data_IF_167577299743
#
_entry.id   IF_167577299743
#
_cell.length_a   1.000
_cell.length_b   1.000
_cell.length_c   1.000
_cell.angle_alpha   90.00
_cell.angle_beta   90.00
_cell.angle_gamma   90.00
#
_symmetry.space_group_name_H-M   'P 1'
#
loop_
_entity.id
_entity.type
_entity.pdbx_description
1 polymer ?
#
# COMPACT_ATOMS: atom_id res chain seq x y z
N UNK A 1 -12.58 -19.33 29.51
CA UNK A 1 -12.93 -18.76 27.93
C UNK A 1 -14.17 -18.88 27.83
N UNK A 2 -14.75 -17.51 27.18
CA UNK A 2 -16.03 -16.59 26.64
C UNK A 2 -15.94 -16.76 25.25
N UNK A 3 -16.85 -17.76 24.56
CA UNK A 3 -17.09 -17.46 23.32
C UNK A 3 -18.12 -16.49 22.89
N UNK A 4 -17.55 -15.70 21.95
CA UNK A 4 -19.06 -15.03 21.38
C UNK A 4 -20.16 -14.99 19.65
N UNK A 5 -20.46 -15.04 19.56
CA UNK A 5 -21.34 -15.56 18.36
C UNK A 5 -21.06 -13.66 17.40
N UNK A 6 -21.04 -14.15 16.11
CA UNK A 6 -20.69 -12.61 15.50
C UNK A 6 -22.10 -12.71 14.39
N UNK A 7 -21.94 -14.12 14.16
CA UNK A 7 -23.24 -14.68 13.22
C UNK A 7 -23.74 -15.43 13.47
N UNK A 8 -25.21 -14.84 13.75
CA UNK A 8 -26.18 -15.42 14.60
C UNK A 8 -26.86 -16.58 13.63
N UNK A 9 -26.69 -16.15 12.18
CA UNK A 9 -27.54 -16.75 11.20
C UNK A 9 -27.10 -18.48 10.94
N UNK A 10 -25.59 -18.01 10.93
CA UNK A 10 -25.15 -19.84 10.63
C UNK A 10 -25.88 -20.69 11.70
N UNK A 11 -26.01 -21.54 10.64
CA UNK A 11 -26.52 -22.83 11.54
C UNK A 11 -25.96 -23.73 11.59
N UNK A 12 -24.95 -24.12 12.14
CA UNK A 12 -23.62 -24.99 12.50
C UNK A 12 -23.69 -23.74 13.49
N UNK A 13 -23.25 -22.64 14.10
CA UNK A 13 -23.43 -21.64 15.48
C UNK A 13 -25.06 -22.14 15.98
N UNK A 14 -26.10 -21.72 15.53
CA UNK A 14 -27.14 -22.42 15.95
C UNK A 14 -27.53 -23.76 16.65
N UNK A 15 -27.16 -24.72 15.46
CA UNK A 15 -26.79 -26.28 16.29
C UNK A 15 -25.89 -26.36 17.40
N UNK A 16 -24.61 -25.69 17.39
CA UNK A 16 -23.81 -25.46 18.74
C UNK A 16 -24.63 -24.77 20.22
N UNK A 17 -25.23 -24.10 19.88
CA UNK A 17 -25.58 -23.25 20.86
C UNK A 17 -26.58 -24.14 21.58
N UNK A 18 -27.74 -25.50 20.43
CA UNK A 18 -28.41 -25.94 21.06
C UNK A 18 -28.09 -26.57 22.29
N UNK A 19 -26.73 -27.32 21.48
CA UNK A 19 -26.11 -28.49 22.19
C UNK A 19 -25.42 -27.66 23.28
N UNK A 20 -25.17 -26.78 23.15
CA UNK A 20 -24.06 -26.06 24.12
C UNK A 20 -24.65 -24.71 24.90
N UNK A 21 -25.90 -24.38 25.78
CA UNK A 21 -26.24 -23.67 25.52
C UNK A 21 -25.53 -22.49 27.01
N UNK A 22 -24.72 -23.24 27.54
CA UNK A 22 -23.97 -21.99 28.30
C UNK A 22 -22.29 -21.67 27.95
N UNK A 23 -22.80 -22.16 26.90
CA UNK A 23 -21.15 -22.26 26.10
C UNK A 23 -20.63 -21.04 25.43
N UNK A 24 -22.01 -20.31 24.74
CA UNK A 24 -21.68 -19.28 23.89
C UNK A 24 -22.64 -17.92 24.55
N UNK A 25 -21.93 -17.02 24.50
CA UNK A 25 -22.71 -15.46 24.87
C UNK A 25 -23.03 -14.76 23.63
N UNK A 26 -23.56 -13.75 23.32
CA UNK A 26 -24.23 -13.19 22.57
C UNK A 26 -23.35 -11.68 22.04
N UNK A 27 -23.00 -11.01 21.11
CA UNK A 27 -21.99 -10.30 20.74
C UNK A 27 -21.98 -9.10 21.83
N UNK A 28 -23.37 -8.61 21.50
CA UNK A 28 -24.04 -7.66 22.47
C UNK A 28 -23.49 -7.66 24.32
N UNK A 29 -23.15 -8.59 24.24
CA UNK A 29 -22.73 -9.28 25.43
C UNK A 29 -21.49 -8.35 25.98
N UNK A 30 -20.15 -8.68 25.02
CA UNK A 30 -18.86 -8.59 24.83
C UNK A 30 -18.63 -6.81 25.23
N UNK A 31 -17.64 -6.35 26.00
CA UNK A 31 -17.19 -5.47 26.64
C UNK A 31 -16.80 -4.66 25.45
N UNK A 32 -17.07 -3.21 25.82
CA UNK A 32 -16.77 -2.86 24.56
C UNK A 32 -15.38 -2.29 23.97
N UNK A 33 -14.32 -2.43 25.22
CA UNK A 33 -13.14 -2.41 25.48
C UNK A 33 -12.65 -3.97 24.35
N UNK A 34 -13.09 -4.58 23.94
CA UNK A 34 -12.76 -5.79 23.46
C UNK A 34 -12.80 -5.90 22.45
N UNK A 35 -14.36 -5.33 22.14
CA UNK A 35 -14.95 -4.74 20.46
C UNK A 35 -14.40 -3.92 20.18
N UNK A 36 -13.44 -2.98 20.31
CA UNK A 36 -12.63 -1.98 19.80
C UNK A 36 -10.76 -2.87 19.23
N UNK A 37 -10.56 -4.11 19.61
CA UNK A 37 -9.49 -5.00 19.21
C UNK A 37 -10.09 -6.01 18.68
N UNK A 38 -11.07 -6.20 18.32
CA UNK A 38 -11.30 -7.40 17.38
C UNK A 38 -10.39 -7.94 16.43
N UNK A 39 -10.07 -8.88 15.56
CA UNK A 39 -9.52 -9.35 14.79
C UNK A 39 -10.07 -10.09 13.70
N UNK A 40 -10.22 -9.92 12.34
CA UNK A 40 -10.95 -10.93 11.67
C UNK A 40 -10.07 -12.07 11.26
N UNK A 41 -10.62 -13.57 12.18
CA UNK A 41 -10.12 -14.58 11.46
C UNK A 41 -9.34 -14.75 10.61
N UNK A 42 -7.67 -15.38 10.61
CA UNK A 42 -7.23 -15.22 9.37
C UNK A 42 -6.91 -16.69 8.71
N UNK A 43 -7.33 -17.57 9.21
CA UNK A 43 -7.66 -19.02 9.19
C UNK A 43 -8.87 -19.04 8.29
N UNK A 44 -9.96 -18.27 8.72
CA UNK A 44 -11.20 -17.80 7.77
C UNK A 44 -11.14 -17.50 6.68
N UNK A 45 -10.16 -15.94 6.92
CA UNK A 45 -9.89 -15.19 5.35
C UNK A 45 -9.36 -16.31 4.72
N UNK A 46 -8.33 -16.72 4.48
CA UNK A 46 -7.16 -17.77 3.91
C UNK A 46 -8.45 -18.21 2.85
N UNK A 47 -9.16 -19.39 3.80
CA UNK A 47 -10.41 -20.01 3.35
C UNK A 47 -11.13 -19.18 2.19
N UNK A 48 -11.49 -18.39 2.44
CA UNK A 48 -12.71 -17.42 1.96
C UNK A 48 -11.91 -16.66 0.31
N UNK A 49 -10.39 -16.54 0.85
CA UNK A 49 -9.79 -15.54 -0.34
C UNK A 49 -9.19 -17.19 -0.95
N UNK A 50 -8.88 -18.46 -0.92
CA UNK A 50 -8.71 -19.40 -1.73
C UNK A 50 -10.19 -19.72 -2.74
N UNK A 51 -11.65 -19.74 -2.24
CA UNK A 51 -12.56 -19.64 -2.18
C UNK A 51 -12.78 -18.82 -3.52
N UNK A 52 -12.57 -17.57 -3.28
CA UNK A 52 -12.85 -16.75 -4.37
C UNK A 52 -11.84 -16.06 -5.23
N UNK A 53 -10.21 -16.86 -5.22
CA UNK A 53 -9.31 -17.04 -6.13
C UNK A 53 -9.99 -17.70 -7.68
N UNK A 54 -11.64 -18.49 -7.33
CA UNK A 54 -11.60 -19.04 -8.59
C UNK A 54 -13.20 -18.78 -8.88
N UNK A 55 -13.93 -18.76 -7.61
CA UNK A 55 -15.76 -18.63 -7.56
C UNK A 55 -16.02 -17.06 -7.87
N UNK A 56 -15.04 -16.05 -8.19
CA UNK A 56 -15.44 -14.40 -8.30
C UNK A 56 -15.89 -14.92 -9.80
N UNK A 57 -15.17 -15.93 -10.85
CA UNK A 57 -15.84 -16.22 -12.33
C UNK A 57 -17.49 -16.18 -12.33
N UNK A 58 -18.26 -15.47 -12.81
CA UNK A 58 -19.75 -15.31 -13.20
C UNK A 58 -19.96 -16.07 -14.61
N UNK A 59 -18.74 -15.87 -15.49
CA UNK A 59 -19.38 -16.77 -17.25
C UNK A 59 -19.38 -18.50 -16.60
N UNK A 60 -19.90 -18.91 -17.09
CA UNK A 60 -20.39 -20.22 -17.18
C UNK A 60 -18.78 -21.30 -17.53
N UNK A 61 -18.49 -20.05 -18.96
CA UNK A 61 -17.50 -20.88 -20.30
C UNK A 61 -16.11 -19.76 -19.68
N UNK A 62 -16.02 -19.20 -18.92
CA UNK A 62 -14.57 -18.63 -18.52
C UNK A 62 -14.28 -19.71 -16.96
N UNK A 63 -15.31 -19.54 -16.37
CA UNK A 63 -14.97 -20.32 -15.39
C UNK A 63 -14.74 -22.41 -15.52
N UNK A 64 -15.49 -22.80 -16.79
CA UNK A 64 -15.01 -24.33 -17.26
C UNK A 64 -13.72 -24.36 -17.26
N UNK A 65 -13.15 -23.00 -18.16
CA UNK A 65 -11.84 -23.00 -18.65
C UNK A 65 -10.92 -22.40 -17.84
N UNK A 66 -11.55 -22.19 -16.35
CA UNK A 66 -10.62 -21.32 -15.85
C UNK A 66 -9.23 -20.43 -16.70
N UNK A 67 -9.76 -19.48 -16.85
CA UNK A 67 -9.22 -18.36 -17.85
C UNK A 67 -8.65 -17.24 -16.97
N UNK A 68 -9.47 -16.82 -15.61
CA UNK A 68 -9.20 -15.68 -15.11
C UNK A 68 -8.69 -16.36 -13.40
N UNK A 69 -7.92 -17.50 -13.66
CA UNK A 69 -8.02 -17.73 -11.68
C UNK A 69 -6.97 -16.87 -11.04
N UNK A 70 -7.28 -16.76 -9.92
CA UNK A 70 -6.89 -15.86 -9.09
C UNK A 70 -5.52 -16.49 -8.21
N UNK A 71 -4.48 -16.14 -7.73
CA UNK A 71 -3.73 -16.64 -6.97
C UNK A 71 -3.42 -15.49 -5.55
N UNK A 72 -2.87 -16.13 -4.48
CA UNK A 72 -2.42 -15.35 -3.56
C UNK A 72 -0.50 -15.51 -4.38
N UNK A 73 -0.11 -14.01 -4.30
CA UNK A 73 1.12 -13.93 -4.83
C UNK A 73 2.39 -14.94 -3.99
N UNK A 74 3.22 -15.02 -4.70
CA UNK A 74 4.70 -15.27 -4.13
C UNK A 74 5.40 -13.83 -3.72
N UNK A 75 6.23 -13.97 -2.08
CA UNK A 75 7.09 -13.21 -1.97
C UNK A 75 8.73 -14.14 -1.48
N UNK A 76 9.41 -12.98 -1.26
CA UNK A 76 11.04 -13.29 -0.50
C UNK A 76 10.93 -13.48 0.98
N UNK A 77 10.88 -14.83 1.62
CA UNK A 77 10.96 -14.08 2.61
C UNK A 77 11.83 -15.14 3.81
N UNK A 78 12.74 -14.33 4.84
CA UNK A 78 13.88 -15.03 5.25
C UNK A 78 15.13 -15.64 3.97
N UNK A 79 14.73 -15.46 2.97
CA UNK A 79 15.91 -15.25 1.92
C UNK A 79 15.16 -16.98 1.10
N UNK A 80 13.97 -17.27 1.12
CA UNK A 80 13.01 -18.09 0.02
C UNK A 80 11.95 -17.39 -0.52
N UNK A 81 11.57 -18.54 -1.32
CA UNK A 81 10.34 -18.00 -2.05
C UNK A 81 8.76 -18.11 -1.14
N UNK A 82 8.11 -17.96 -0.62
CA UNK A 82 6.73 -18.33 -0.07
C UNK A 82 5.42 -17.49 -0.96
N UNK A 83 4.48 -18.26 -0.61
CA UNK A 83 3.03 -17.58 -0.42
C UNK A 83 3.38 -16.33 0.53
N UNK A 84 2.45 -15.32 -0.01
CA UNK A 84 2.07 -14.14 1.02
C UNK A 84 1.10 -14.74 1.96
N UNK A 85 1.35 -14.21 3.05
CA UNK A 85 0.03 -14.67 4.23
C UNK A 85 -0.61 -13.49 4.50
N UNK A 86 -1.95 -13.01 5.10
CA UNK A 86 -2.79 -11.78 4.68
C UNK A 86 -1.97 -11.41 6.22
N UNK A 87 -2.22 -10.09 6.06
CA UNK A 87 -1.70 -8.82 6.71
C UNK A 87 -2.42 -8.15 7.78
N UNK A 88 -1.99 -7.53 8.62
CA UNK A 88 -3.29 -6.72 9.24
C UNK A 88 -2.63 -5.16 9.05
N UNK A 89 -3.20 -3.94 8.29
CA UNK A 89 -2.67 -2.93 8.21
C UNK A 89 -4.32 -1.95 8.75
N UNK A 90 -3.84 -0.78 8.88
CA UNK A 90 -4.55 0.22 9.37
C UNK A 90 -4.82 1.37 7.72
N UNK A 91 -5.72 1.09 7.35
CA UNK A 91 -5.65 2.72 6.30
C UNK A 91 -6.90 3.00 5.75
N UNK A 92 -7.03 3.97 4.95
CA UNK A 92 -8.32 4.58 4.79
C UNK A 92 -8.65 3.67 3.56
N UNK A 93 -9.97 3.04 3.44
CA UNK A 93 -10.24 2.21 1.87
C UNK A 93 -10.80 3.49 1.53
N UNK A 94 -10.72 3.08 -0.11
CA UNK A 94 -10.47 4.07 -0.82
C UNK A 94 -12.58 4.36 -1.48
N UNK A 95 -13.67 4.23 -0.35
CA UNK A 95 -14.77 4.59 -0.39
C UNK A 95 -14.95 4.64 1.00
N UNK A 96 -14.26 4.75 1.71
CA UNK A 96 -14.39 5.37 3.18
C UNK A 96 -13.78 6.79 3.99
N UNK A 97 -14.06 7.32 4.75
CA UNK A 97 -13.86 8.50 5.09
C UNK A 97 -12.54 8.66 5.78
N UNK A 98 -12.68 7.20 6.71
CA UNK A 98 -11.97 6.83 8.19
C UNK A 98 -11.32 5.89 7.79
N UNK A 99 -9.91 5.85 8.54
CA UNK A 99 -8.95 4.93 8.66
C UNK A 99 -9.72 3.67 9.40
N UNK A 100 -9.47 2.40 8.83
CA UNK A 100 -9.94 0.84 9.57
C UNK A 100 -9.08 -0.19 9.41
N UNK A 101 -8.94 -0.68 10.08
CA UNK A 101 -7.99 -1.83 10.75
C UNK A 101 -8.65 -2.95 9.80
N UNK A 102 -8.17 -3.48 9.29
CA UNK A 102 -8.32 -4.58 7.83
C UNK A 102 -7.39 -5.55 8.46
N UNK A 103 -7.82 -6.75 8.23
CA UNK A 103 -6.68 -8.29 7.38
C UNK A 103 -7.03 -7.78 5.91
N UNK A 104 -5.57 -7.70 5.06
CA UNK A 104 -5.62 -7.40 3.60
C UNK A 104 -4.63 -8.67 3.26
N UNK A 105 -4.95 -9.28 1.95
CA UNK A 105 -4.49 -9.93 0.84
C UNK A 105 -4.16 -9.67 -0.59
N UNK A 106 -3.24 -9.48 -0.98
CA UNK A 106 -3.06 -8.94 -2.63
C UNK A 106 -3.59 -10.21 -3.56
N UNK A 107 -3.52 -9.79 -4.65
CA UNK A 107 -4.04 -11.00 -6.14
C UNK A 107 -3.28 -11.15 -6.96
N UNK A 108 -2.73 -11.90 -7.70
CA UNK A 108 -2.00 -11.97 -8.96
C UNK A 108 -2.78 -13.00 -10.07
N UNK A 109 -3.34 -13.00 -11.45
CA UNK A 109 -3.64 -13.57 -12.50
C UNK A 109 -2.97 -14.55 -12.44
N UNK A 110 -2.96 -16.14 -12.31
CA UNK A 110 -2.43 -17.15 -12.22
C UNK A 110 -1.29 -17.36 -13.58
N UNK A 111 0.41 -17.59 -12.97
CA UNK A 111 0.73 -17.24 -14.13
C UNK A 111 1.45 -15.95 -14.37
N UNK A 112 0.96 -15.34 -14.36
CA UNK A 112 1.36 -13.42 -13.85
C UNK A 112 2.19 -13.04 -12.74
N UNK A 113 2.79 -12.20 -12.62
CA UNK A 113 3.08 -11.39 -11.50
C UNK A 113 2.71 -10.09 -11.28
N UNK A 114 2.08 -9.54 -11.84
CA UNK A 114 1.29 -8.08 -11.81
C UNK A 114 0.13 -8.30 -11.04
N UNK A 115 -0.25 -7.46 -9.76
CA UNK A 115 -1.10 -7.45 -9.26
C UNK A 115 -2.80 -7.15 -9.84
N UNK A 116 -3.71 -7.33 -9.52
CA UNK A 116 -5.21 -6.87 -10.51
C UNK A 116 -6.03 -6.65 -9.23
N UNK A 117 -5.90 -6.45 -8.20
CA UNK A 117 -6.61 -6.45 -6.82
C UNK A 117 -6.27 -6.96 -5.60
N UNK A 118 -6.81 -6.99 -4.69
CA UNK A 118 -6.53 -7.64 -3.50
C UNK A 118 -7.58 -7.74 -2.57
N UNK A 119 -8.29 -8.29 -1.45
CA UNK A 119 -9.49 -8.87 -0.83
C UNK A 119 -8.89 -7.99 0.75
N UNK A 120 -9.55 -7.39 1.60
CA UNK A 120 -9.99 -7.43 2.80
C UNK A 120 -11.15 -7.53 3.61
N UNK A 121 -10.47 -8.20 4.89
CA UNK A 121 -11.42 -8.33 5.95
C UNK A 121 -11.48 -6.85 6.63
N UNK A 122 -12.74 -6.38 6.80
CA UNK A 122 -13.51 -5.77 8.12
C UNK A 122 -13.01 -6.05 9.79
N UNK A 123 -12.15 -4.86 10.51
CA UNK A 123 -11.70 -5.54 11.76
C UNK A 123 -12.78 -4.86 12.95
N UNK A 124 -13.00 -3.21 12.26
CA UNK A 124 -13.69 -2.68 13.11
C UNK A 124 -15.34 -2.48 13.22
N UNK A 125 -16.36 -2.08 14.39
CA UNK A 125 -17.43 -1.93 13.99
C UNK A 125 -17.67 -1.02 13.73
N UNK A 126 -18.87 -0.86 12.49
CA UNK A 126 -20.01 -1.30 12.34
C UNK A 126 -20.11 -2.53 11.31
N UNK A 127 -19.02 -2.24 10.56
CA UNK A 127 -18.66 -3.08 9.31
C UNK A 127 -17.93 -4.40 9.98
N UNK A 128 -17.37 -5.19 10.72
CA UNK A 128 -17.28 -6.20 11.55
C UNK A 128 -17.66 -7.06 10.76
N UNK A 129 -16.29 -8.00 10.01
CA UNK A 129 -16.91 -9.58 9.74
C UNK A 129 -17.03 -9.40 8.44
N UNK A 130 -17.61 -8.00 7.03
CA UNK A 130 -17.75 -7.87 6.22
C UNK A 130 -16.05 -7.98 4.88
N UNK A 131 -16.24 -8.53 3.87
CA UNK A 131 -15.33 -8.66 3.33
C UNK A 131 -15.55 -8.06 1.80
N UNK A 132 -14.36 -7.34 1.64
CA UNK A 132 -14.63 -6.55 0.35
C UNK A 132 -13.02 -7.00 -0.75
N UNK A 133 -13.41 -6.57 -1.76
CA UNK A 133 -12.83 -6.96 -3.21
C UNK A 133 -12.51 -6.14 -4.08
N UNK A 134 -11.16 -5.44 -3.84
CA UNK A 134 -10.56 -3.89 -4.84
C UNK A 134 -10.25 -4.95 -6.22
N UNK A 135 -10.43 -4.23 -7.39
CA UNK A 135 -9.97 -4.70 -8.50
C UNK A 135 -9.44 -3.74 -9.41
N UNK A 136 -7.79 -3.66 -9.49
CA UNK A 136 -7.23 -2.68 -10.23
C UNK A 136 -8.33 -2.71 -11.79
N UNK A 137 -7.80 -1.38 -12.50
CA UNK A 137 -8.36 -1.17 -13.95
C UNK A 137 -7.72 -2.06 -14.67
N UNK A 138 -7.83 -2.85 -15.53
CA UNK A 138 -7.18 -3.30 -16.73
C UNK A 138 -6.15 -2.59 -17.67
N UNK A 139 -6.41 -1.25 -17.42
CA UNK A 139 -5.68 -0.37 -18.85
C UNK A 139 -4.30 -0.18 -17.60
N UNK A 140 -3.89 -0.20 -16.20
CA UNK A 140 -2.95 -0.04 -15.65
C UNK A 140 -2.47 -1.23 -15.03
N UNK A 141 -0.71 -1.24 -15.76
CA UNK A 141 -0.14 -2.25 -14.91
C UNK A 141 0.34 -1.99 -13.96
N UNK A 142 0.24 -2.61 -12.57
CA UNK A 142 0.53 -2.63 -11.53
C UNK A 142 1.31 -3.53 -11.15
N UNK A 143 2.66 -3.43 -10.85
CA UNK A 143 3.60 -4.47 -10.49
C UNK A 143 3.30 -5.18 -9.01
N UNK A 144 3.48 -6.38 -9.01
CA UNK A 144 3.22 -7.36 -7.91
C UNK A 144 4.53 -7.76 -7.24
N UNK A 145 4.52 -8.30 -6.04
CA UNK A 145 5.20 -8.30 -4.60
C UNK A 145 6.51 -9.08 -5.43
N UNK A 146 6.80 -9.86 -6.24
CA UNK A 146 7.80 -10.91 -6.84
C UNK A 146 8.66 -9.95 -7.56
N UNK A 147 7.84 -8.74 -8.54
CA UNK A 147 8.51 -8.15 -9.47
C UNK A 147 9.44 -6.78 -8.52
N UNK A 148 9.01 -6.26 -7.52
CA UNK A 148 9.20 -5.24 -6.87
C UNK A 148 10.40 -6.40 -5.89
N UNK A 149 10.68 -7.54 -5.32
CA UNK A 149 11.39 -7.87 -5.49
C UNK A 149 12.33 -8.09 -6.21
N UNK A 150 12.69 -8.14 -7.44
CA UNK A 150 13.43 -8.69 -8.33
C UNK A 150 14.04 -7.16 -8.71
N UNK A 151 13.26 -6.41 -8.47
CA UNK A 151 13.59 -4.57 -8.78
C UNK A 151 14.70 -4.28 -7.26
N UNK A 152 14.32 -4.84 -6.06
CA UNK A 152 15.25 -4.88 -5.07
C UNK A 152 16.81 -5.51 -5.03
N UNK A 153 16.13 -6.41 -5.51
CA UNK A 153 17.58 -7.18 -6.10
C UNK A 153 18.74 -6.52 -6.96
N UNK A 154 18.12 -6.02 -7.75
CA UNK A 154 18.39 -4.95 -9.14
C UNK A 154 19.28 -3.59 -8.90
N UNK A 155 18.88 -3.22 -7.68
CA UNK A 155 19.38 -2.01 -7.37
C UNK A 155 20.60 -1.83 -6.37
N UNK A 156 21.39 -1.18 -7.64
CA UNK A 156 22.46 -1.76 -6.69
C UNK A 156 23.40 -1.10 -5.41
N UNK A 157 23.03 -0.26 -4.92
CA UNK A 157 23.02 0.34 -3.41
C UNK A 157 22.37 -0.82 -2.45
N UNK A 158 21.60 -1.15 -3.08
CA UNK A 158 20.96 -1.92 -2.23
C UNK A 158 21.52 -3.66 -2.24
N UNK A 159 22.08 -4.09 -3.22
CA UNK A 159 22.88 -5.27 -3.50
C UNK A 159 24.25 -5.52 -2.72
N UNK A 160 24.83 -4.02 -3.00
CA UNK A 160 25.51 -3.88 -2.08
C UNK A 160 25.92 -3.94 -0.70
N UNK A 161 24.61 -3.33 0.00
CA UNK A 161 24.79 -3.40 1.50
C UNK A 161 24.24 -5.15 1.81
N UNK A 162 23.31 -5.77 0.61
CA UNK A 162 22.85 -6.80 1.27
C UNK A 162 24.48 -7.62 1.09
N UNK A 163 25.08 -7.89 0.04
CA UNK A 163 26.38 -8.60 -0.03
C UNK A 163 27.29 -8.36 1.11
N UNK A 164 27.43 -6.90 1.79
CA UNK A 164 28.18 -6.46 2.78
C UNK A 164 27.79 -7.28 4.13
N UNK A 165 26.30 -7.08 4.12
CA UNK A 165 25.83 -8.13 5.24
C UNK A 165 25.66 -9.41 5.31
N UNK A 166 25.47 -10.27 4.51
CA UNK A 166 26.11 -11.54 4.35
C UNK A 166 27.65 -11.92 4.59
N UNK A 167 28.28 -11.62 4.72
CA UNK A 167 29.57 -11.49 5.53
C UNK A 167 29.76 -11.93 6.76
N UNK A 168 30.90 -13.18 6.60
CA UNK A 168 31.43 -13.13 8.30
C UNK A 168 30.63 -12.83 9.50
N UNK A 169 29.83 -14.25 9.61
CA UNK A 169 28.68 -14.30 10.99
C UNK A 169 27.41 -13.47 11.05
N UNK A 170 26.95 -12.86 10.00
CA UNK A 170 26.08 -12.26 9.86
C UNK A 170 24.99 -12.67 9.00
N UNK A 171 23.74 -13.23 9.15
CA UNK A 171 22.51 -13.02 7.87
C UNK A 171 21.69 -11.92 7.95
N UNK A 172 21.18 -11.60 6.71
CA UNK A 172 20.00 -10.98 6.50
C UNK A 172 18.63 -11.92 6.43
N UNK A 173 17.61 -10.87 7.47
CA UNK A 173 16.52 -11.58 7.18
C UNK A 173 15.54 -10.43 6.12
N UNK A 174 15.08 -11.10 5.20
CA UNK A 174 14.05 -10.47 4.81
C UNK A 174 12.50 -10.68 5.00
N UNK A 175 12.02 -9.24 5.93
CA UNK A 175 10.74 -9.95 6.17
C UNK A 175 9.44 -9.53 4.85
N UNK A 176 8.25 -10.06 5.72
CA UNK A 176 7.08 -9.97 4.40
C UNK A 176 7.40 -8.53 3.88
N UNK A 177 7.10 -8.88 2.69
CA UNK A 177 6.53 -7.36 1.96
C UNK A 177 5.24 -6.84 1.96
N UNK A 178 4.56 -5.50 2.38
CA UNK A 178 3.26 -4.97 2.74
C UNK A 178 2.82 -3.99 1.48
N UNK A 179 2.42 -4.85 0.58
CA UNK A 179 1.31 -3.96 -0.69
C UNK A 179 0.49 -2.71 -0.04
N UNK A 180 0.82 -1.83 -0.10
CA UNK A 180 -0.20 -0.80 0.40
C UNK A 180 -0.73 0.22 -0.56
N UNK A 181 -2.00 0.11 -1.01
CA UNK A 181 -2.64 1.04 -1.83
C UNK A 181 -3.27 2.50 -0.93
N UNK A 182 -2.85 3.28 -1.86
CA UNK A 182 -2.97 4.71 -1.59
C UNK A 182 -3.70 5.59 -2.44
N UNK A 183 -5.18 5.78 -2.43
CA UNK A 183 -5.72 6.27 -3.56
C UNK A 183 -5.35 5.68 -4.87
N UNK A 184 -4.60 6.31 -5.63
CA UNK A 184 -4.73 5.66 -7.36
C UNK A 184 -3.15 4.77 -7.43
N UNK A 185 -2.78 4.97 -6.37
CA UNK A 185 -1.33 4.32 -6.05
C UNK A 185 -0.98 3.36 -5.45
N UNK A 186 0.39 2.55 -4.94
CA UNK A 186 0.82 1.66 -4.33
C UNK A 186 2.51 1.61 -3.81
N UNK A 187 2.27 1.84 -2.27
CA UNK A 187 3.43 1.99 -1.81
C UNK A 187 4.15 0.19 -1.29
N UNK A 188 5.25 0.04 -1.31
CA UNK A 188 5.60 -1.67 -1.54
C UNK A 188 6.01 -1.36 -0.09
N UNK A 189 6.63 -1.98 1.21
CA UNK A 189 7.35 -1.91 2.45
C UNK A 189 7.76 -3.11 2.58
N UNK A 190 9.09 -3.19 2.82
CA UNK A 190 9.65 -4.36 3.46
C UNK A 190 10.79 -3.69 4.15
N UNK A 191 10.49 -4.63 5.42
CA UNK A 191 11.76 -4.59 6.35
C UNK A 191 12.82 -5.61 6.44
N UNK A 192 14.25 -5.22 6.61
CA UNK A 192 15.31 -5.74 6.75
C UNK A 192 15.99 -5.50 8.07
N UNK A 193 16.02 -7.09 8.47
CA UNK A 193 16.54 -7.64 9.61
C UNK A 193 17.57 -8.48 9.32
N UNK A 194 18.56 -7.98 10.15
CA UNK A 194 20.16 -8.76 10.94
C UNK A 194 19.71 -9.72 11.89
N UNK A 195 20.48 -10.69 11.70
CA UNK A 195 20.86 -11.95 12.65
C UNK A 195 22.25 -12.40 12.61
N UNK A 196 22.82 -12.72 13.86
CA UNK A 196 24.08 -13.34 13.79
C UNK A 196 23.86 -15.18 13.44
N UNK A 197 24.76 -15.60 12.71
CA UNK A 197 24.63 -16.87 12.92
C UNK A 197 24.53 -17.70 13.77
N UNK A 198 24.99 -17.11 14.97
CA UNK A 198 25.38 -17.52 16.64
C UNK A 198 23.86 -18.55 16.91
N UNK A 199 23.42 -19.62 17.71
CA UNK A 199 22.00 -20.16 17.50
C UNK A 199 22.09 -19.12 19.11
N UNK A 200 20.57 -18.80 18.81
CA UNK A 200 19.85 -17.48 19.62
C UNK A 200 19.85 -16.46 19.76
N UNK A 201 20.34 -15.80 18.67
CA UNK A 201 20.18 -14.10 18.20
C UNK A 201 19.38 -14.04 18.20
N UNK A 202 18.64 -13.10 18.77
CA UNK A 202 17.12 -12.09 18.09
C UNK A 202 17.66 -11.67 16.86
N UNK A 203 16.60 -11.75 15.62
CA UNK A 203 17.23 -10.48 14.23
C UNK A 203 16.55 -8.90 15.03
N UNK A 204 17.55 -8.12 14.42
CA UNK A 204 16.90 -6.69 14.99
C UNK A 204 16.82 -5.82 13.24
N UNK A 205 16.22 -4.81 13.35
CA UNK A 205 15.29 -4.73 12.19
C UNK A 205 16.61 -3.27 12.26
N UNK A 206 16.94 -3.29 10.81
CA UNK A 206 18.01 -2.88 10.66
C UNK A 206 17.64 -1.54 9.44
N UNK A 207 16.80 -1.82 8.40
CA UNK A 207 16.36 -1.52 7.47
C UNK A 207 14.92 -1.24 7.22
N UNK A 208 14.41 -0.37 6.58
CA UNK A 208 13.24 -0.45 5.70
C UNK A 208 13.10 -0.36 4.21
N UNK A 209 12.91 -1.07 3.59
CA UNK A 209 12.98 -0.59 1.88
C UNK A 209 11.26 -0.24 1.76
N UNK A 210 11.18 0.75 0.81
CA UNK A 210 10.14 1.51 -0.01
C UNK A 210 10.09 1.67 -1.12
N UNK A 211 9.21 1.05 -1.96
CA UNK A 211 9.46 1.39 -3.57
C UNK A 211 7.74 1.51 -3.73
N UNK A 212 7.75 2.75 -4.72
CA UNK A 212 6.79 3.61 -5.29
C UNK A 212 7.46 3.78 -6.94
N UNK A 213 6.72 3.61 -7.69
CA UNK A 213 6.21 3.49 -8.95
C UNK A 213 7.84 2.67 -9.72
N UNK A 214 8.64 3.86 -9.80
CA UNK A 214 10.29 3.01 -10.62
C UNK A 214 10.96 3.58 -9.48
N UNK A 215 10.55 3.97 -8.13
CA UNK A 215 11.53 4.54 -7.16
C UNK A 215 11.73 3.61 -5.98
N UNK A 216 12.87 3.39 -5.64
CA UNK A 216 13.11 1.96 -4.53
C UNK A 216 14.52 2.73 -3.41
N UNK A 217 13.87 3.20 -2.48
CA UNK A 217 14.73 3.58 -1.66
C UNK A 217 14.85 2.52 -0.08
N UNK A 218 16.17 2.99 0.39
CA UNK A 218 16.06 1.65 1.76
C UNK A 218 16.77 2.61 3.11
N UNK A 219 16.17 3.27 3.58
CA UNK A 219 17.21 3.68 4.89
C UNK A 219 16.79 2.79 6.57
N UNK A 220 16.85 3.54 7.61
CA UNK A 220 16.47 3.11 8.64
C UNK A 220 15.17 3.03 9.38
N UNK A 221 15.12 4.01 9.15
CA UNK A 221 13.04 3.60 8.90
C UNK A 221 12.27 4.36 8.07
N UNK A 222 10.76 4.10 8.20
CA UNK A 222 9.82 4.10 7.26
C UNK A 222 9.95 5.37 7.15
N UNK A 223 9.81 6.19 8.10
CA UNK A 223 9.97 7.73 8.46
C UNK A 223 11.12 8.19 7.31
N UNK A 224 12.15 8.03 7.67
CA UNK A 224 13.60 8.31 6.30
C UNK A 224 13.19 8.17 4.89
N UNK A 225 12.68 7.01 4.67
CA UNK A 225 12.36 6.14 3.98
C UNK A 225 11.43 7.31 2.55
N UNK A 226 10.29 7.84 3.55
CA UNK A 226 9.10 8.13 2.98
C UNK A 226 9.59 9.75 2.64
N UNK A 227 10.52 10.27 3.27
CA UNK A 227 11.21 11.61 3.03
C UNK A 227 11.62 11.52 1.95
N UNK A 228 12.73 10.47 2.19
CA UNK A 228 13.36 10.36 0.73
C UNK A 228 12.47 10.34 -0.72
N UNK A 229 11.23 9.42 -0.58
CA UNK A 229 10.80 9.22 -1.54
C UNK A 229 9.87 10.21 -2.24
N UNK A 230 9.11 10.82 -1.11
CA UNK A 230 8.44 11.90 -1.33
C UNK A 230 8.42 13.70 -1.07
N UNK A 231 9.66 13.80 0.23
CA UNK A 231 9.99 15.43 0.13
C UNK A 231 10.52 16.21 -0.42
N UNK A 232 11.26 15.74 -1.31
CA UNK A 232 11.58 16.58 -2.85
C UNK A 232 10.03 17.22 -3.62
N UNK A 233 9.03 16.46 -3.67
CA UNK A 233 8.01 16.79 -4.56
C UNK A 233 7.27 17.71 -3.76
N UNK A 234 7.23 17.35 -2.05
CA UNK A 234 6.50 18.41 -1.26
C UNK A 234 7.05 19.89 -1.14
N UNK A 235 8.41 20.11 -1.23
CA UNK A 235 9.17 20.99 -1.33
C UNK A 235 9.19 21.79 -2.75
N UNK A 236 8.88 21.06 -3.45
CA UNK A 236 8.51 21.63 -5.21
C UNK A 236 7.35 22.37 -5.54
N UNK A 237 5.89 21.39 -4.91
CA UNK A 237 4.82 21.82 -4.74
C UNK A 237 5.07 23.44 -3.44
N UNK A 238 5.49 23.12 -2.52
CA UNK A 238 5.67 24.04 -1.46
C UNK A 238 5.92 25.44 -2.08
N UNK A 239 7.04 25.33 -2.93
CA UNK A 239 7.69 26.63 -4.07
C UNK A 239 6.96 27.18 -4.90
N UNK A 240 5.96 25.69 -5.68
CA UNK A 240 5.23 26.85 -6.41
C UNK A 240 3.84 27.42 -5.92
N UNK A 241 3.83 26.90 -5.09
CA UNK A 241 2.25 27.94 -3.95
C UNK A 241 2.67 29.16 -3.31
N UNK A 242 4.42 29.09 -3.10
CA UNK A 242 4.60 29.92 -2.45
C UNK A 242 4.92 31.62 -2.84
N UNK A 243 4.61 31.06 -4.68
CA UNK A 243 4.75 32.52 -5.60
C UNK A 243 3.07 33.00 -4.60
N UNK A 244 3.24 33.80 -4.18
CA UNK A 244 2.10 34.83 -3.36
C UNK A 244 1.79 35.73 -4.69
N UNK A 245 0.14 35.31 -4.33
CA UNK A 245 -0.39 36.74 -5.21
C UNK A 245 -0.16 37.82 -5.51
N UNK A 246 0.50 38.28 -4.37
CA UNK A 246 1.28 39.61 -4.17
C UNK A 246 2.51 40.06 -4.92
N UNK A 247 3.49 38.72 -4.92
CA UNK A 247 4.42 38.76 -5.51
C UNK A 247 4.18 38.76 -7.44
N UNK A 248 3.01 37.73 -7.63
CA UNK A 248 2.69 37.42 -9.09
C UNK A 248 2.36 39.18 -9.75
N UNK A 249 1.50 40.09 -8.88
CA UNK A 249 0.90 41.14 -8.94
C UNK A 249 2.09 41.82 -9.04
N UNK A 250 2.79 41.93 -8.28
CA UNK A 250 4.11 43.02 -8.26
C UNK A 250 5.01 42.42 -9.64
N UNK A 251 5.34 41.58 -9.89
CA UNK A 251 6.08 40.78 -11.41
C UNK A 251 5.39 41.44 -12.30
N UNK A 252 3.84 41.07 -12.47
CA UNK A 252 2.91 42.07 -13.60
C UNK A 252 3.30 43.14 -13.65
N UNK A 253 3.35 43.72 -12.53
CA UNK A 253 3.53 45.61 -12.45
C UNK A 253 4.59 46.00 -12.91
N UNK A 254 5.52 45.19 -12.36
CA UNK A 254 7.22 45.34 -12.83
C UNK A 254 7.49 45.57 -14.48
N UNK A 255 6.35 43.72 -15.34
CA UNK A 255 6.81 44.13 -16.80
C UNK A 255 6.11 44.95 -17.33
N UNK A 256 4.82 45.27 -17.01
CA UNK A 256 3.91 45.88 -17.78
C UNK A 256 4.55 47.46 -17.55
N UNK A 257 5.14 47.64 -16.32
CA UNK A 257 5.95 49.27 -16.87
C UNK A 257 7.08 49.55 -17.64
N UNK A 258 7.67 48.11 -17.22
CA UNK A 258 8.97 48.09 -18.57
C UNK A 258 8.32 48.01 -19.91
N UNK A 259 7.36 47.00 -20.33
CA UNK A 259 6.55 46.87 -21.60
C UNK A 259 6.30 48.42 -21.89
N UNK A 260 5.80 49.74 -21.11
CA UNK A 260 5.50 50.80 -21.10
C UNK A 260 6.42 51.55 -21.62
N UNK A 261 7.97 51.19 -21.08
CA UNK A 261 8.62 52.16 -21.59
C UNK A 261 9.41 51.87 -22.48
N UNK A 262 9.05 50.39 -23.00
CA UNK A 262 9.98 49.87 -24.87
C UNK A 262 8.84 50.24 -25.55
N UNK A 263 7.83 50.37 -25.37
CA UNK A 263 6.95 50.93 -26.35
C UNK A 263 7.16 52.72 -26.35
N UNK A 264 7.62 53.49 -25.49
CA UNK A 264 7.68 55.10 -25.81
C UNK A 264 9.13 54.78 -26.21
N UNK A 265 9.49 54.21 -25.78
CA UNK A 265 11.00 54.15 -27.04
C UNK A 265 10.77 53.49 -28.05
N UNK A 266 9.96 52.97 -28.74
CA UNK A 266 9.21 52.36 -30.09
C UNK A 266 10.38 51.40 -30.09
N UNK A 267 10.45 50.42 -29.37
CA UNK A 267 10.91 49.22 -29.45
C UNK A 267 10.63 48.09 -29.34
N UNK A 268 9.69 48.05 -30.24
CA UNK A 268 8.23 47.12 -30.25
C UNK A 268 8.79 45.35 -30.18
N UNK A 269 9.90 44.91 -30.26
CA UNK A 269 10.41 43.67 -30.09
C UNK A 269 10.78 43.26 -27.99
N UNK A 270 11.49 44.45 -27.78
CA UNK A 270 11.03 44.32 -26.16
C UNK A 270 9.52 44.24 -25.51
N UNK A 271 8.96 45.41 -26.08
CA UNK A 271 7.73 45.39 -25.70
C UNK A 271 6.90 44.07 -26.30
N UNK A 272 7.09 43.20 -27.06
CA UNK A 272 6.70 41.89 -27.60
C UNK A 272 6.94 41.08 -26.26
N UNK A 273 8.30 40.79 -26.32
CA UNK A 273 8.74 40.40 -25.08
C UNK A 273 8.10 40.26 -23.83
N UNK A 274 8.12 41.60 -23.37
CA UNK A 274 7.62 42.09 -21.81
C UNK A 274 5.96 41.06 -21.80
N UNK A 275 5.58 41.65 -22.89
CA UNK A 275 4.10 40.92 -22.88
C UNK A 275 4.27 39.46 -22.86
N UNK A 276 4.57 38.86 -23.55
CA UNK A 276 4.71 37.25 -23.67
C UNK A 276 4.72 36.52 -22.76
N UNK A 277 5.92 37.11 -21.45
CA UNK A 277 6.36 37.33 -19.94
C UNK A 277 4.95 36.99 -19.03
N UNK A 278 4.57 38.69 -19.50
CA UNK A 278 3.27 38.39 -18.62
C UNK A 278 2.31 37.47 -18.98
N UNK A 279 2.29 36.59 -20.59
CA UNK A 279 1.42 35.64 -20.39
C UNK A 279 1.40 34.67 -19.61
N UNK A 280 2.99 34.63 -19.60
CA UNK A 280 3.55 32.75 -18.69
C UNK A 280 2.85 33.22 -16.91
N UNK A 281 2.95 33.86 -16.25
CA UNK A 281 3.02 34.54 -15.31
C UNK A 281 1.43 34.35 -14.84
N UNK A 282 0.31 34.80 -15.86
CA UNK A 282 -1.21 34.92 -15.54
C UNK A 282 -2.03 33.02 -15.69
#
# INVERSE_FOLDING_TARGET
VKYYVIDDSDPLIRTYRKIFPALFKDFSEMPEHLKLHIRYPEDLFIVQAEIYSTYHMRDPRVFYNKEDVWVMPEEIYSGGKQKMLPYFIIMKLPDSEKEEFILMIPFTPKGKDNLIGWMAGRCDTPEYGKLMVYQFSKQKLVYGPMQIEARIDQNTEISKVFTLWSQAGSGIIRGNILVIPIENSIIYVEPVYLKATEKGTLPELKRVILAYGNRIVMKKTLGDALKEMFGGEREAEERKTKETAEEKLKRIADLYHNAMLALKQGNLSLYAGYIEEIGEVV
#
